data_IF_220926404028
#
_entry.id   IF_220926404028
#
_cell.length_a   1.000
_cell.length_b   1.000
_cell.length_c   1.000
_cell.angle_alpha   90.00
_cell.angle_beta   90.00
_cell.angle_gamma   90.00
#
_symmetry.space_group_name_H-M   'P 1'
#
loop_
_entity.id
_entity.type
_entity.pdbx_description
1 polymer ?
#
# COMPACT_ATOMS: atom_id res chain seq x y z
N UNK A 1 -46.20 -33.78 128.11
CA UNK A 1 -44.84 -33.50 127.10
C UNK A 1 -44.95 -33.94 125.98
N UNK A 2 -45.32 -35.19 125.56
CA UNK A 2 -44.92 -36.18 124.82
C UNK A 2 -45.74 -35.89 123.85
N UNK A 3 -47.15 -35.07 123.56
CA UNK A 3 -47.93 -34.53 122.81
C UNK A 3 -47.55 -33.22 121.72
N UNK A 4 -46.74 -32.25 122.40
CA UNK A 4 -46.62 -31.52 121.95
C UNK A 4 -44.96 -31.40 120.58
N UNK A 5 -44.22 -32.47 121.16
CA UNK A 5 -42.69 -33.00 120.30
C UNK A 5 -43.69 -33.37 118.63
N UNK A 6 -44.30 -34.56 118.91
CA UNK A 6 -44.73 -35.27 117.81
C UNK A 6 -45.72 -34.19 116.93
N UNK A 7 -45.84 -32.50 116.83
CA UNK A 7 -46.70 -31.44 116.35
C UNK A 7 -45.23 -30.86 115.52
N UNK A 8 -44.43 -30.55 116.19
CA UNK A 8 -43.09 -30.05 114.98
C UNK A 8 -42.50 -31.04 114.30
N UNK A 9 -41.97 -31.94 114.70
CA UNK A 9 -41.54 -33.21 113.59
C UNK A 9 -42.87 -33.38 112.21
N UNK A 10 -44.15 -33.66 112.82
CA UNK A 10 -45.17 -33.31 111.20
C UNK A 10 -45.17 -32.16 110.82
N UNK A 11 -44.86 -30.66 111.25
CA UNK A 11 -44.49 -29.28 110.55
C UNK A 11 -43.82 -28.95 109.57
N UNK A 12 -42.22 -30.09 109.89
CA UNK A 12 -41.55 -30.03 109.62
C UNK A 12 -41.21 -31.16 108.49
N UNK A 13 -41.84 -32.02 108.61
CA UNK A 13 -42.23 -33.45 107.86
C UNK A 13 -42.63 -32.37 106.79
N UNK A 14 -43.99 -31.52 106.91
CA UNK A 14 -44.83 -31.10 105.44
C UNK A 14 -44.12 -30.52 104.86
N UNK A 15 -43.11 -29.49 105.50
CA UNK A 15 -42.55 -28.44 104.87
C UNK A 15 -41.53 -28.99 103.87
N UNK A 16 -40.94 -30.17 104.31
CA UNK A 16 -39.57 -30.71 103.39
C UNK A 16 -40.55 -31.21 102.48
N UNK A 17 -41.71 -31.42 102.64
CA UNK A 17 -42.70 -32.34 100.94
C UNK A 17 -42.76 -31.46 100.41
N UNK A 18 -43.75 -30.10 100.98
CA UNK A 18 -43.80 -28.69 100.41
C UNK A 18 -42.68 -28.33 99.25
N UNK A 19 -41.18 -28.68 99.77
CA UNK A 19 -40.57 -28.06 99.38
C UNK A 19 -39.50 -28.61 97.96
N UNK A 20 -39.95 -30.59 98.54
CA UNK A 20 -39.64 -31.11 97.53
C UNK A 20 -40.69 -31.47 96.54
N UNK A 21 -41.95 -31.07 96.55
CA UNK A 21 -43.12 -30.82 95.41
C UNK A 21 -42.58 -29.15 94.63
N UNK A 22 -42.03 -28.47 95.22
CA UNK A 22 -41.84 -27.22 94.58
C UNK A 22 -40.16 -27.58 93.46
N UNK A 23 -39.44 -28.12 94.28
CA UNK A 23 -38.39 -28.78 93.63
C UNK A 23 -38.78 -29.78 92.53
N UNK A 24 -39.50 -30.62 92.18
CA UNK A 24 -40.10 -31.43 91.29
C UNK A 24 -41.02 -30.54 90.41
N UNK A 25 -41.60 -29.53 90.47
CA UNK A 25 -41.92 -28.56 89.56
C UNK A 25 -41.01 -27.54 88.81
N UNK A 26 -40.26 -27.05 89.94
CA UNK A 26 -39.00 -26.19 88.93
C UNK A 26 -38.44 -27.60 88.02
N UNK A 27 -38.00 -28.81 88.43
CA UNK A 27 -37.24 -29.75 87.62
C UNK A 27 -38.15 -30.05 86.31
N UNK A 28 -39.12 -30.02 86.18
CA UNK A 28 -40.17 -30.61 85.49
C UNK A 28 -40.35 -29.04 84.17
N UNK A 29 -40.66 -27.76 84.50
CA UNK A 29 -40.62 -26.70 84.24
C UNK A 29 -39.08 -26.60 83.46
N UNK A 30 -37.97 -26.91 83.91
CA UNK A 30 -36.44 -26.57 83.35
C UNK A 30 -36.36 -27.82 82.19
N UNK A 31 -37.03 -28.83 82.61
CA UNK A 31 -37.23 -29.87 81.36
C UNK A 31 -38.08 -29.96 80.02
N UNK A 32 -39.39 -28.90 80.59
CA UNK A 32 -39.92 -28.62 79.29
C UNK A 32 -39.28 -27.53 78.45
N UNK A 33 -38.70 -26.22 79.42
CA UNK A 33 -38.12 -25.42 78.32
C UNK A 33 -36.64 -26.04 77.20
N UNK A 34 -35.80 -27.52 78.02
CA UNK A 34 -34.75 -27.75 77.58
C UNK A 34 -35.43 -28.72 76.47
N UNK A 35 -36.19 -29.61 76.58
CA UNK A 35 -37.04 -29.62 75.27
C UNK A 35 -37.67 -28.98 74.48
N UNK A 36 -38.21 -28.03 74.32
CA UNK A 36 -38.73 -27.02 73.38
C UNK A 36 -36.88 -26.17 72.49
N UNK A 37 -36.05 -26.35 73.97
CA UNK A 37 -34.74 -25.66 72.95
C UNK A 37 -34.60 -26.73 71.87
N UNK A 38 -34.46 -28.03 71.96
CA UNK A 38 -34.18 -28.88 71.31
C UNK A 38 -34.62 -29.25 70.57
N UNK A 39 -36.52 -28.81 70.60
CA UNK A 39 -37.19 -28.72 69.16
C UNK A 39 -36.99 -27.65 67.91
N UNK A 40 -36.52 -26.47 69.01
CA UNK A 40 -36.05 -25.20 68.17
C UNK A 40 -34.85 -25.63 67.10
N UNK A 41 -33.85 -26.37 68.12
CA UNK A 41 -32.21 -26.62 67.29
C UNK A 41 -32.50 -27.22 66.46
N UNK A 42 -33.29 -28.52 66.27
CA UNK A 42 -33.61 -29.30 65.22
C UNK A 42 -34.74 -28.72 64.21
N UNK A 43 -35.18 -28.04 64.25
CA UNK A 43 -35.95 -27.43 63.11
C UNK A 43 -34.86 -26.24 62.32
N UNK A 44 -33.82 -25.53 63.10
CA UNK A 44 -32.92 -25.17 63.08
C UNK A 44 -31.73 -25.74 61.89
N UNK A 45 -31.70 -26.92 62.24
CA UNK A 45 -30.44 -27.86 61.40
C UNK A 45 -31.53 -28.29 60.46
N UNK A 46 -32.90 -28.45 60.25
CA UNK A 46 -33.53 -28.91 58.80
C UNK A 46 -33.66 -28.13 58.11
N UNK A 47 -33.71 -26.50 58.70
CA UNK A 47 -33.87 -25.54 57.53
C UNK A 47 -32.18 -25.50 56.74
N UNK A 48 -31.09 -25.20 57.75
CA UNK A 48 -30.11 -24.87 57.30
C UNK A 48 -29.86 -26.38 56.28
N UNK A 49 -30.10 -27.46 56.48
CA UNK A 49 -29.61 -28.53 55.51
C UNK A 49 -30.30 -28.42 54.23
N UNK A 50 -31.49 -27.80 54.39
CA UNK A 50 -32.51 -27.41 53.07
C UNK A 50 -31.24 -26.19 51.75
N UNK A 51 -31.11 -25.25 52.89
CA UNK A 51 -30.44 -23.91 52.25
C UNK A 51 -29.14 -24.94 51.90
N UNK A 52 -28.52 -25.11 52.63
CA UNK A 52 -27.12 -25.88 51.81
C UNK A 52 -27.31 -26.85 50.70
N UNK A 53 -28.20 -27.70 50.52
CA UNK A 53 -28.74 -28.69 49.63
C UNK A 53 -29.34 -27.53 48.26
N UNK A 54 -29.75 -27.04 48.71
CA UNK A 54 -30.41 -25.80 47.43
C UNK A 54 -29.29 -25.03 47.03
N UNK A 55 -28.37 -24.51 47.66
CA UNK A 55 -27.19 -23.67 47.48
C UNK A 55 -26.00 -24.90 46.58
N UNK A 56 -26.09 -25.98 46.83
CA UNK A 56 -24.92 -26.96 46.14
C UNK A 56 -25.71 -26.71 45.00
N UNK A 57 -26.90 -27.85 44.93
CA UNK A 57 -27.93 -27.53 43.40
C UNK A 57 -27.58 -26.60 42.54
N UNK A 58 -27.93 -25.14 42.62
CA UNK A 58 -27.52 -23.70 42.52
C UNK A 58 -26.48 -23.92 41.74
N UNK A 59 -24.89 -24.52 42.34
CA UNK A 59 -23.54 -24.07 42.14
C UNK A 59 -23.49 -25.12 40.96
N UNK A 60 -24.28 -26.64 41.44
CA UNK A 60 -24.02 -27.61 39.96
C UNK A 60 -24.51 -27.12 39.09
N UNK A 61 -25.35 -26.70 39.04
CA UNK A 61 -26.33 -25.73 37.32
C UNK A 61 -25.36 -24.93 36.77
N UNK A 62 -25.21 -24.23 37.41
CA UNK A 62 -23.62 -22.78 37.04
C UNK A 62 -22.70 -23.14 36.61
N UNK A 63 -21.98 -24.24 37.16
CA UNK A 63 -20.79 -25.42 36.48
C UNK A 63 -21.26 -25.67 35.49
N UNK A 64 -22.59 -26.46 35.20
CA UNK A 64 -22.72 -27.30 34.01
C UNK A 64 -22.62 -26.59 33.02
N UNK A 65 -23.99 -24.87 33.00
CA UNK A 65 -23.97 -24.12 32.33
C UNK A 65 -22.98 -23.15 31.63
N UNK A 66 -21.89 -22.93 32.60
CA UNK A 66 -20.40 -22.29 32.01
C UNK A 66 -19.49 -23.83 31.06
N UNK A 67 -19.69 -24.72 31.57
CA UNK A 67 -19.04 -25.53 31.03
C UNK A 67 -19.80 -25.56 29.25
N UNK A 68 -20.64 -25.59 29.02
CA UNK A 68 -21.77 -26.04 27.87
C UNK A 68 -20.75 -24.82 27.46
N UNK A 69 -21.15 -23.51 27.78
CA UNK A 69 -21.08 -22.20 27.52
C UNK A 69 -19.42 -22.61 26.75
N UNK A 70 -18.80 -22.87 27.86
CA UNK A 70 -16.82 -22.85 27.31
C UNK A 70 -16.79 -24.21 25.80
N UNK A 71 -17.57 -24.96 25.84
CA UNK A 71 -17.47 -26.19 24.72
C UNK A 71 -18.13 -25.72 23.63
N UNK A 72 -18.86 -24.67 23.51
CA UNK A 72 -19.89 -24.46 22.48
C UNK A 72 -18.71 -22.82 21.87
N UNK A 73 -18.15 -22.05 22.66
CA UNK A 73 -16.87 -21.15 22.19
C UNK A 73 -15.85 -21.47 21.63
N UNK A 74 -15.63 -23.06 22.32
CA UNK A 74 -14.33 -23.72 21.57
C UNK A 74 -14.72 -24.19 20.61
N UNK A 75 -15.42 -24.76 19.94
CA UNK A 75 -16.11 -25.08 18.41
C UNK A 75 -16.47 -24.09 17.83
N UNK A 76 -16.87 -22.75 17.94
CA UNK A 76 -16.91 -22.10 17.76
C UNK A 76 -15.43 -21.46 16.65
N UNK A 77 -14.63 -21.38 17.85
CA UNK A 77 -13.10 -20.94 17.22
C UNK A 77 -12.26 -22.45 16.99
N UNK A 78 -12.32 -23.15 16.99
CA UNK A 78 -11.66 -24.12 15.80
C UNK A 78 -12.46 -24.39 14.78
N UNK A 79 -13.55 -24.09 14.59
CA UNK A 79 -14.11 -23.69 13.49
C UNK A 79 -13.69 -22.37 11.96
N UNK A 80 -13.31 -21.50 12.66
CA UNK A 80 -13.13 -20.06 12.63
C UNK A 80 -11.20 -20.29 11.87
N UNK A 81 -10.35 -21.18 13.10
CA UNK A 81 -9.52 -21.47 12.71
C UNK A 81 -9.31 -22.36 11.74
N UNK A 82 -10.04 -23.54 11.69
CA UNK A 82 -10.11 -24.41 10.41
C UNK A 82 -10.31 -23.66 8.59
N UNK A 83 -11.42 -22.17 8.90
CA UNK A 83 -11.43 -21.36 7.85
C UNK A 83 -10.61 -20.36 7.71
N UNK A 84 -9.80 -20.27 8.58
CA UNK A 84 -8.49 -19.17 8.25
C UNK A 84 -7.44 -20.20 7.74
N UNK A 85 -7.03 -21.22 8.34
CA UNK A 85 -5.69 -22.29 7.80
C UNK A 85 -6.60 -21.94 5.44
N UNK A 86 -7.29 -22.77 5.57
CA UNK A 86 -7.82 -22.37 4.45
C UNK A 86 -7.68 -21.51 3.50
N UNK A 87 -7.91 -20.14 3.75
CA UNK A 87 -8.12 -18.52 3.38
C UNK A 87 -6.24 -18.80 2.82
N UNK A 88 -5.37 -18.81 4.23
CA UNK A 88 -4.01 -18.70 4.08
C UNK A 88 -3.32 -20.00 2.89
N UNK A 89 -3.69 -20.97 3.10
CA UNK A 89 -3.31 -21.67 1.88
C UNK A 89 -3.84 -21.09 0.32
N UNK A 90 -5.02 -20.62 0.04
CA UNK A 90 -5.36 -20.17 -1.21
C UNK A 90 -4.43 -18.90 -1.68
N UNK A 91 -4.00 -18.14 -0.79
CA UNK A 91 -3.31 -16.51 -0.59
C UNK A 91 -1.81 -17.06 -1.17
N UNK A 92 -1.09 -18.26 -0.13
CA UNK A 92 -0.03 -18.69 -0.71
C UNK A 92 0.17 -19.37 -1.94
N UNK A 93 -1.03 -20.40 -2.34
CA UNK A 93 -1.00 -20.80 -3.77
C UNK A 93 -1.09 -19.44 -4.83
N UNK A 94 -1.97 -18.46 -4.48
CA UNK A 94 -2.10 -17.10 -5.50
C UNK A 94 -0.49 -16.71 -5.41
N UNK A 95 0.05 -16.15 -4.54
CA UNK A 95 0.98 -15.50 -4.18
C UNK A 95 2.76 -16.29 -4.87
N UNK A 96 2.50 -17.56 -4.66
CA UNK A 96 3.45 -18.78 -5.87
C UNK A 96 3.27 -18.49 -7.17
N UNK A 97 1.88 -18.60 -7.55
CA UNK A 97 2.01 -18.26 -9.29
C UNK A 97 2.16 -16.70 -9.64
N UNK A 98 2.14 -15.77 -9.15
CA UNK A 98 2.72 -14.24 -9.25
C UNK A 98 3.92 -14.23 -9.44
N UNK A 99 4.93 -14.93 -8.30
CA UNK A 99 6.23 -14.87 -8.31
C UNK A 99 6.71 -15.95 -9.47
N UNK A 100 6.29 -16.97 -10.15
CA UNK A 100 6.35 -17.80 -11.45
C UNK A 100 6.36 -16.84 -12.27
N UNK A 101 5.08 -16.41 -12.50
CA UNK A 101 5.06 -15.33 -13.65
C UNK A 101 5.82 -14.41 -13.86
N UNK A 102 6.05 -13.36 -12.56
CA UNK A 102 6.92 -12.38 -12.42
C UNK A 102 8.83 -13.05 -13.01
N UNK A 103 8.96 -14.01 -12.27
CA UNK A 103 10.08 -14.75 -12.90
C UNK A 103 10.43 -15.25 -14.51
N UNK A 104 9.21 -15.50 -15.08
CA UNK A 104 9.35 -15.51 -16.40
C UNK A 104 9.15 -14.40 -16.81
N UNK A 105 8.83 -13.10 -16.56
CA UNK A 105 8.97 -11.92 -17.31
C UNK A 105 10.47 -11.57 -17.26
N UNK A 106 11.29 -11.75 -15.55
CA UNK A 106 12.17 -11.05 -15.64
C UNK A 106 12.93 -11.94 -16.62
N UNK A 107 13.29 -13.29 -16.67
CA UNK A 107 13.94 -14.18 -17.93
C UNK A 107 13.95 -13.83 -19.29
N UNK A 108 12.73 -13.14 -19.63
CA UNK A 108 12.55 -13.02 -20.81
C UNK A 108 13.00 -11.43 -21.02
N UNK A 109 13.30 -10.39 -20.58
CA UNK A 109 13.65 -9.33 -20.02
C UNK A 109 15.37 -9.64 -19.98
N UNK A 110 15.76 -10.58 -19.31
CA UNK A 110 17.41 -11.06 -19.75
C UNK A 110 18.05 -11.07 -21.08
N UNK A 111 16.96 -11.80 -21.91
CA UNK A 111 17.39 -12.13 -23.11
C UNK A 111 17.21 -10.47 -24.04
N UNK A 112 16.89 -9.48 -23.50
CA UNK A 112 16.70 -7.83 -24.16
C UNK A 112 18.09 -7.81 -24.30
N UNK A 113 19.09 -7.42 -25.55
CA UNK A 113 19.95 -7.28 -25.46
C UNK A 113 19.94 -5.58 -26.38
N UNK A 114 20.31 -4.66 -25.35
CA UNK A 114 20.41 -3.61 -25.71
C UNK A 114 21.69 -3.11 -26.28
N UNK A 115 21.67 -2.88 -27.84
CA UNK A 115 22.56 -2.37 -28.53
C UNK A 115 22.64 -1.02 -28.27
N UNK A 116 23.41 -0.71 -27.67
CA UNK A 116 24.21 1.12 -27.81
C UNK A 116 24.00 1.55 -28.86
N UNK A 117 24.13 1.65 -30.31
CA UNK A 117 24.78 2.34 -31.18
C UNK A 117 24.92 3.59 -31.37
N UNK A 118 26.13 3.97 -31.05
CA UNK A 118 26.61 5.46 -30.83
C UNK A 118 26.23 6.21 -32.32
N UNK A 119 25.39 7.37 -32.21
CA UNK A 119 25.01 8.05 -33.21
C UNK A 119 25.43 9.51 -33.48
N UNK A 120 25.70 9.76 -34.44
CA UNK A 120 26.18 11.39 -35.13
C UNK A 120 25.47 11.90 -35.50
N UNK A 121 25.80 13.32 -35.56
CA UNK A 121 24.94 14.22 -36.45
C UNK A 121 25.48 13.99 -37.56
N UNK A 122 24.74 13.75 -39.15
CA UNK A 122 24.44 13.65 -40.14
C UNK A 122 25.19 14.88 -41.38
N UNK A 123 24.21 15.54 -41.00
CA UNK A 123 23.85 16.60 -42.20
C UNK A 123 22.94 17.52 -41.66
N UNK A 124 23.62 18.48 -41.79
CA UNK A 124 22.86 19.92 -41.45
C UNK A 124 21.89 20.54 -42.62
N UNK A 125 20.56 20.70 -43.12
CA UNK A 125 19.62 20.95 -44.15
C UNK A 125 18.97 21.96 -44.09
N UNK A 126 19.20 23.23 -44.99
CA UNK A 126 18.10 24.21 -44.87
C UNK A 126 17.07 24.47 -45.65
N UNK A 127 16.22 22.73 -45.60
CA UNK A 127 14.80 23.24 -45.67
C UNK A 127 14.09 23.64 -46.98
N UNK A 128 14.20 25.05 -47.28
CA UNK A 128 13.43 25.51 -48.69
C UNK A 128 14.37 26.28 -49.05
N UNK A 129 15.71 26.99 -48.91
CA UNK A 129 16.29 27.48 -49.48
C UNK A 129 18.30 27.08 -49.30
N UNK A 130 18.75 26.73 -50.16
CA UNK A 130 19.75 26.78 -50.17
C UNK A 130 20.70 27.27 -49.27
N UNK A 131 21.45 27.18 -48.47
CA UNK A 131 21.81 28.06 -47.54
C UNK A 131 22.50 29.07 -47.78
N UNK A 132 23.13 28.62 -48.58
CA UNK A 132 23.69 30.23 -49.67
C UNK A 132 24.16 28.94 -51.06
N UNK A 133 23.72 29.46 -52.17
CA UNK A 133 23.91 28.80 -53.58
C UNK A 133 25.55 28.24 -53.94
N UNK A 134 26.25 28.25 -53.04
CA UNK A 134 27.61 28.01 -53.17
C UNK A 134 28.33 27.69 -51.89
N UNK A 135 28.10 26.21 -51.75
CA UNK A 135 28.98 25.17 -50.65
C UNK A 135 29.02 25.84 -49.53
N UNK A 136 28.01 26.05 -48.45
CA UNK A 136 28.05 26.56 -46.94
C UNK A 136 28.33 25.44 -45.86
N UNK A 137 28.66 24.09 -46.25
CA UNK A 137 28.66 23.12 -45.62
C UNK A 137 29.43 21.75 -46.06
N UNK A 138 30.61 21.85 -45.69
CA UNK A 138 31.69 20.34 -46.59
C UNK A 138 30.81 19.62 -45.71
N UNK A 139 30.33 18.88 -46.57
CA UNK A 139 29.60 17.21 -45.88
C UNK A 139 30.44 16.41 -45.32
N UNK A 140 31.70 16.71 -45.97
CA UNK A 140 33.31 15.83 -45.65
C UNK A 140 33.60 16.41 -44.10
N UNK A 141 33.70 17.56 -43.96
CA UNK A 141 34.18 17.87 -43.01
C UNK A 141 32.89 19.05 -42.13
N UNK A 142 32.31 19.12 -41.09
CA UNK A 142 31.04 19.66 -40.51
C UNK A 142 31.25 21.21 -39.93
N UNK A 143 32.74 21.55 -40.60
CA UNK A 143 33.16 23.01 -39.93
C UNK A 143 32.84 23.65 -41.32
N UNK A 144 32.15 24.72 -40.92
CA UNK A 144 32.20 25.91 -42.40
C UNK A 144 31.26 26.55 -41.60
N UNK A 145 32.02 28.05 -42.37
CA UNK A 145 31.39 29.40 -41.91
C UNK A 145 30.55 29.60 -43.48
N UNK A 146 28.89 29.80 -42.26
CA UNK A 146 28.11 30.60 -43.76
C UNK A 146 27.83 32.18 -43.16
N UNK A 147 27.91 32.90 -44.10
CA UNK A 147 26.83 34.16 -43.88
C UNK A 147 26.63 34.84 -45.17
N UNK A 148 25.75 35.64 -45.63
CA UNK A 148 24.69 36.77 -45.27
C UNK A 148 23.56 36.37 -45.12
N UNK A 149 22.93 36.35 -43.85
CA UNK A 149 22.00 37.07 -43.46
C UNK A 149 21.09 35.57 -42.53
N UNK A 150 22.18 35.51 -41.38
CA UNK A 150 22.48 35.43 -40.39
C UNK A 150 21.41 34.08 -38.93
N UNK A 151 22.21 32.72 -39.67
CA UNK A 151 21.97 31.92 -38.75
C UNK A 151 23.37 31.03 -38.81
N UNK A 152 23.95 30.40 -37.83
CA UNK A 152 25.45 29.52 -38.20
C UNK A 152 24.59 27.93 -37.32
N UNK A 153 25.38 26.65 -37.64
CA UNK A 153 24.87 25.72 -36.86
C UNK A 153 25.96 25.41 -37.01
N UNK A 154 26.87 24.97 -35.78
CA UNK A 154 28.25 24.77 -35.89
C UNK A 154 28.24 23.21 -35.45
N UNK A 155 28.87 22.29 -35.66
CA UNK A 155 28.53 20.44 -35.39
C UNK A 155 29.96 20.96 -34.73
N UNK A 156 30.15 20.39 -33.05
CA UNK A 156 31.51 19.93 -32.33
C UNK A 156 31.43 18.99 -32.18
N UNK A 157 32.44 18.37 -32.52
CA UNK A 157 33.50 16.95 -32.17
C UNK A 157 32.04 15.64 -33.21
N UNK A 158 31.46 16.27 -33.67
CA UNK A 158 30.32 14.98 -34.25
C UNK A 158 29.29 14.77 -33.56
N UNK A 159 28.86 15.09 -31.95
CA UNK A 159 27.99 14.83 -31.09
C UNK A 159 27.21 16.52 -30.78
N UNK A 160 27.91 17.39 -30.50
CA UNK A 160 27.17 18.75 -30.50
C UNK A 160 27.23 19.55 -31.50
N UNK A 161 25.61 20.35 -31.15
CA UNK A 161 25.68 21.22 -32.42
C UNK A 161 25.32 22.18 -30.94
N UNK A 162 25.73 23.51 -31.91
CA UNK A 162 25.49 24.81 -31.26
C UNK A 162 24.81 25.72 -32.74
N UNK A 163 23.85 26.23 -32.50
CA UNK A 163 23.18 27.54 -33.37
C UNK A 163 23.56 28.59 -32.85
N UNK A 164 24.13 29.43 -33.62
CA UNK A 164 24.23 30.82 -33.02
C UNK A 164 23.59 31.66 -34.60
N UNK A 165 22.77 32.66 -33.46
CA UNK A 165 21.79 33.81 -34.91
C UNK A 165 22.87 35.06 -34.73
N UNK A 166 23.21 35.51 -35.86
CA UNK A 166 24.13 36.89 -36.28
C UNK A 166 23.25 38.15 -36.19
N UNK A 167 23.95 39.18 -35.76
CA UNK A 167 23.11 40.32 -35.70
C UNK A 167 22.71 40.99 -37.27
N UNK A 168 21.07 41.02 -36.90
CA UNK A 168 20.34 41.46 -38.28
C UNK A 168 20.22 40.29 -39.06
N UNK A 169 20.21 38.89 -38.63
CA UNK A 169 19.26 38.09 -39.46
C UNK A 169 18.10 37.92 -39.71
N UNK A 170 17.28 37.04 -40.41
CA UNK A 170 16.07 36.65 -40.73
C UNK A 170 16.19 35.14 -39.92
N UNK A 171 14.94 34.81 -39.68
CA UNK A 171 15.21 33.47 -38.78
C UNK A 171 15.07 31.92 -40.09
N UNK A 172 15.64 31.58 -40.26
CA UNK A 172 15.08 30.27 -40.68
C UNK A 172 15.55 28.86 -39.94
N UNK A 173 14.44 28.26 -40.58
CA UNK A 173 14.66 27.05 -39.67
C UNK A 173 16.03 25.75 -40.53
N UNK A 174 16.39 25.17 -39.44
CA UNK A 174 17.72 24.93 -39.79
C UNK A 174 17.25 23.31 -39.49
N UNK A 175 17.57 22.11 -40.40
CA UNK A 175 17.27 20.57 -39.70
C UNK A 175 18.54 19.77 -39.88
N UNK A 176 18.20 19.40 -38.69
CA UNK A 176 20.10 18.39 -38.02
C UNK A 176 19.20 16.83 -38.32
N UNK A 177 19.84 16.11 -39.23
CA UNK A 177 19.33 14.38 -39.12
C UNK A 177 20.60 14.03 -38.40
N UNK A 178 20.09 12.51 -37.60
CA UNK A 178 21.24 11.49 -37.52
C UNK A 178 21.91 10.69 -38.42
N UNK A 179 22.95 10.43 -38.20
CA UNK A 179 23.91 9.38 -39.57
C UNK A 179 22.99 8.56 -39.33
N UNK A 180 22.43 7.33 -38.90
CA UNK A 180 22.10 6.01 -38.68
C UNK A 180 20.80 6.18 -38.51
N UNK A 181 19.92 6.26 -40.50
CA UNK A 181 18.59 6.30 -39.77
C UNK A 181 18.12 5.11 -39.45
N UNK A 182 17.16 5.35 -38.58
CA UNK A 182 16.05 3.78 -38.06
C UNK A 182 15.98 2.84 -39.34
N UNK A 183 16.67 1.53 -39.30
CA UNK A 183 15.57 0.34 -40.34
C UNK A 183 15.42 -0.55 -39.49
N UNK A 184 13.80 -0.59 -39.51
CA UNK A 184 13.26 -2.00 -39.13
C UNK A 184 13.99 -3.21 -39.33
N UNK A 185 14.26 -4.09 -38.83
CA UNK A 185 14.89 -5.31 -39.56
C UNK A 185 13.75 -6.09 -39.87
N UNK A 186 14.28 -7.13 -40.73
CA UNK A 186 12.94 -7.79 -41.71
C UNK A 186 12.05 -8.80 -40.93
N UNK A 187 13.33 -9.21 -39.99
CA UNK A 187 12.67 -10.56 -38.94
C UNK A 187 13.27 -10.19 -37.44
N UNK A 188 12.63 -9.42 -37.17
CA UNK A 188 13.11 -9.28 -35.56
C UNK A 188 11.69 -9.55 -34.97
N UNK A 189 11.15 -10.44 -34.06
CA UNK A 189 10.37 -10.83 -33.69
C UNK A 189 10.10 -10.11 -31.76
N UNK A 190 11.29 -9.64 -31.53
CA UNK A 190 11.57 -8.69 -29.96
C UNK A 190 11.96 -7.85 -30.57
N UNK A 191 11.93 -6.86 -31.36
CA UNK A 191 12.77 -5.77 -32.07
C UNK A 191 11.91 -4.54 -30.58
N UNK A 192 12.88 -4.43 -29.51
CA UNK A 192 12.30 -3.42 -28.37
C UNK A 192 13.22 -1.97 -28.58
N UNK A 193 12.29 -0.93 -29.03
CA UNK A 193 12.58 0.56 -29.04
C UNK A 193 13.60 1.16 -29.58
N UNK A 194 13.21 1.35 -30.79
CA UNK A 194 14.59 2.71 -31.33
C UNK A 194 14.54 3.72 -30.69
N UNK A 195 15.68 4.18 -29.50
CA UNK A 195 15.78 5.43 -28.82
C UNK A 195 16.97 6.20 -29.01
N UNK A 196 16.64 7.63 -28.51
CA UNK A 196 17.78 8.37 -28.62
C UNK A 196 17.40 9.91 -27.69
N UNK A 197 18.06 10.29 -27.41
CA UNK A 197 18.63 11.12 -26.65
C UNK A 197 19.25 12.55 -27.34
N UNK A 198 18.26 13.90 -26.88
CA UNK A 198 18.86 14.77 -27.35
C UNK A 198 18.76 16.01 -25.86
N UNK A 199 20.20 16.74 -25.25
CA UNK A 199 20.64 17.26 -24.68
C UNK A 199 20.41 19.09 -24.64
N UNK A 200 19.02 19.73 -24.14
CA UNK A 200 18.96 21.14 -25.09
C UNK A 200 19.60 22.27 -23.73
N UNK A 201 19.86 23.23 -24.58
CA UNK A 201 20.63 24.22 -23.83
C UNK A 201 19.72 25.54 -24.87
N UNK A 202 19.32 26.71 -24.12
CA UNK A 202 18.64 27.69 -25.05
C UNK A 202 19.07 29.08 -24.20
N UNK A 203 19.70 29.96 -24.79
CA UNK A 203 20.69 31.29 -24.72
C UNK A 203 19.34 32.26 -24.82
N UNK A 204 19.43 32.95 -24.14
CA UNK A 204 18.59 34.34 -24.18
C UNK A 204 18.25 34.62 -25.27
N UNK A 205 16.46 35.16 -25.43
CA UNK A 205 16.01 35.53 -26.66
C UNK A 205 17.38 37.14 -26.54
N UNK A 206 17.12 36.86 -28.48
CA UNK A 206 17.68 38.29 -28.58
C UNK A 206 16.25 38.58 -28.88
N UNK A 207 15.92 39.96 -28.83
CA UNK A 207 14.99 41.16 -29.23
C UNK A 207 13.44 40.24 -28.71
N UNK A 208 13.09 39.52 -27.58
CA UNK A 208 11.77 39.19 -27.72
C UNK A 208 11.13 37.85 -28.44
N UNK A 209 12.00 37.36 -29.64
CA UNK A 209 11.93 36.04 -30.20
C UNK A 209 12.29 35.18 -29.52
N UNK A 210 11.37 33.70 -28.79
CA UNK A 210 11.70 33.12 -28.20
C UNK A 210 12.66 31.66 -29.50
N UNK A 211 13.46 31.02 -28.63
CA UNK A 211 13.90 30.12 -29.33
C UNK A 211 13.34 28.88 -29.53
N UNK A 212 12.85 28.89 -30.68
CA UNK A 212 11.90 27.50 -31.60
C UNK A 212 13.18 26.17 -31.89
N UNK A 213 12.27 25.45 -31.00
CA UNK A 213 13.40 24.17 -31.37
C UNK A 213 11.84 22.80 -31.85
N UNK A 214 12.41 21.82 -32.57
CA UNK A 214 11.32 20.96 -33.05
C UNK A 214 12.18 19.88 -32.40
N UNK A 215 11.90 18.92 -31.85
CA UNK A 215 12.71 17.44 -31.80
C UNK A 215 11.56 16.37 -31.82
N UNK A 216 12.32 15.57 -33.01
CA UNK A 216 11.24 14.20 -33.55
C UNK A 216 11.61 13.13 -33.80
N UNK A 217 10.57 12.77 -34.53
CA UNK A 217 11.43 11.28 -36.09
C UNK A 217 10.46 12.15 -36.96
N UNK A 218 11.51 11.70 -38.16
CA UNK A 218 10.70 11.89 -39.35
C UNK A 218 10.83 10.47 -39.97
N UNK A 219 9.60 10.05 -41.08
CA UNK A 219 9.44 9.41 -42.10
C UNK A 219 10.16 10.14 -43.57
N UNK A 220 11.40 9.76 -43.77
CA UNK A 220 11.76 9.60 -44.96
C UNK A 220 11.14 9.57 -46.58
N UNK A 221 10.27 8.07 -46.52
CA UNK A 221 9.68 8.06 -47.41
C UNK A 221 8.28 8.78 -47.93
N UNK A 222 7.65 9.17 -46.85
CA UNK A 222 6.58 10.10 -46.85
C UNK A 222 6.83 11.80 -46.58
N UNK A 223 7.78 11.92 -45.88
CA UNK A 223 7.95 13.08 -45.46
C UNK A 223 7.18 13.82 -44.51
N UNK A 224 6.42 12.58 -43.73
CA UNK A 224 6.07 12.68 -42.25
C UNK A 224 7.01 13.43 -41.40
N UNK A 225 6.16 13.87 -40.25
CA UNK A 225 6.94 13.98 -39.36
C UNK A 225 5.85 13.75 -38.04
N UNK A 226 6.42 13.28 -36.82
CA UNK A 226 6.01 13.35 -34.96
C UNK A 226 7.16 14.35 -34.24
N UNK A 227 6.57 15.18 -33.95
CA UNK A 227 7.83 16.04 -33.23
C UNK A 227 7.02 16.88 -32.01
N UNK A 228 8.21 17.03 -31.09
CA UNK A 228 7.84 18.05 -30.12
C UNK A 228 8.30 19.67 -30.34
N UNK A 229 7.71 20.39 -30.05
CA UNK A 229 7.48 21.81 -30.09
C UNK A 229 7.87 22.55 -28.88
N UNK A 230 8.85 23.12 -28.42
CA UNK A 230 10.22 23.39 -27.51
C UNK A 230 8.88 24.68 -26.90
N UNK A 231 8.78 25.59 -28.51
CA UNK A 231 8.03 27.04 -28.14
C UNK A 231 6.64 26.70 -27.87
N UNK A 232 5.80 25.96 -28.31
CA UNK A 232 4.42 25.33 -27.78
C UNK A 232 4.59 24.22 -26.84
N UNK A 233 4.92 24.09 -26.10
CA UNK A 233 4.72 22.61 -25.45
C UNK A 233 4.04 21.76 -26.11
N UNK A 234 3.67 20.99 -26.92
CA UNK A 234 3.01 20.61 -28.09
C UNK A 234 3.51 19.31 -28.71
N UNK A 235 3.40 18.08 -28.53
CA UNK A 235 3.17 16.97 -29.78
C UNK A 235 2.65 17.31 -30.81
N UNK A 236 3.14 17.19 -32.02
CA UNK A 236 2.33 17.20 -32.92
C UNK A 236 3.26 15.92 -34.06
N UNK A 237 1.62 15.38 -34.43
CA UNK A 237 1.74 14.24 -35.10
C UNK A 237 1.75 14.21 -36.88
N UNK A 238 1.60 13.29 -37.56
CA UNK A 238 1.93 13.32 -39.05
C UNK A 238 0.87 13.90 -39.78
N UNK A 239 -0.72 14.16 -39.01
CA UNK A 239 -1.24 14.95 -39.53
C UNK A 239 -1.81 16.27 -38.72
N UNK A 240 -0.91 16.76 -38.03
CA UNK A 240 -0.54 17.89 -37.17
C UNK A 240 -1.67 18.27 -36.45
N UNK A 241 -2.23 16.64 -35.51
CA UNK A 241 -2.78 16.65 -34.53
C UNK A 241 -2.20 17.15 -33.10
N UNK A 242 -2.73 17.93 -32.36
CA UNK A 242 -1.55 18.67 -31.02
C UNK A 242 -1.70 17.73 -29.95
N UNK A 243 -0.86 17.13 -29.09
CA UNK A 243 -1.13 16.75 -28.28
C UNK A 243 -0.37 17.83 -26.95
N UNK A 244 -1.01 18.01 -26.03
CA UNK A 244 -0.80 19.19 -25.17
C UNK A 244 -0.09 18.27 -24.07
N UNK A 245 0.93 18.65 -23.67
CA UNK A 245 1.34 18.53 -22.05
C UNK A 245 0.98 18.92 -20.92
N UNK A 246 0.19 18.87 -20.08
CA UNK A 246 -0.03 19.31 -19.09
C UNK A 246 1.14 19.79 -18.03
N UNK A 247 1.68 19.78 -17.95
CA UNK A 247 2.79 20.07 -16.99
C UNK A 247 3.93 20.21 -17.46
N UNK A 248 4.50 20.14 -18.74
CA UNK A 248 5.80 20.21 -19.24
C UNK A 248 6.21 22.10 -19.12
N UNK A 249 7.44 21.87 -18.11
CA UNK A 249 8.44 23.31 -18.37
C UNK A 249 9.85 23.21 -19.04
N UNK A 250 10.02 24.04 -19.93
CA UNK A 250 11.57 24.08 -20.77
C UNK A 250 12.94 24.43 -19.52
N UNK A 251 13.49 23.45 -19.42
CA UNK A 251 14.91 24.83 -18.47
C UNK A 251 16.19 23.95 -19.47
N UNK A 252 17.04 24.71 -19.60
CA UNK A 252 18.40 24.67 -19.64
C UNK A 252 19.13 23.18 -19.06
N UNK A 253 19.59 22.30 -19.68
CA UNK A 253 20.09 21.16 -20.02
C UNK A 253 19.03 19.58 -20.06
N UNK A 254 17.84 20.49 -19.83
CA UNK A 254 16.80 19.21 -20.09
C UNK A 254 17.06 17.99 -21.46
N UNK A 255 16.77 17.21 -20.76
CA UNK A 255 16.94 16.02 -21.97
C UNK A 255 15.94 15.20 -22.28
N UNK A 256 16.01 15.58 -24.06
CA UNK A 256 14.45 14.88 -24.44
C UNK A 256 14.78 13.42 -25.49
N UNK A 257 14.12 12.41 -24.38
CA UNK A 257 13.71 11.49 -24.94
C UNK A 257 13.30 11.10 -26.05
N UNK A 258 13.41 10.04 -26.96
CA UNK A 258 12.66 9.78 -28.32
C UNK A 258 12.56 8.47 -29.02
N UNK A 259 11.13 7.74 -28.41
CA UNK A 259 11.19 6.39 -28.74
C UNK A 259 10.59 6.31 -29.80
N UNK A 260 10.79 4.72 -30.58
CA UNK A 260 10.02 4.24 -31.76
C UNK A 260 9.82 2.65 -30.85
N UNK A 261 8.42 2.56 -30.68
CA UNK A 261 8.23 0.76 -30.27
C UNK A 261 7.50 0.76 -31.98
N UNK A 262 7.50 -0.77 -32.49
CA UNK A 262 7.10 -1.27 -33.61
C UNK A 262 5.64 -2.11 -32.71
N UNK A 263 4.48 -1.64 -33.03
CA UNK A 263 3.41 -2.50 -33.00
C UNK A 263 3.11 -3.55 -33.71
#
# INVERSE_FOLDING_TARGET
>A
MAQILLSNDLIKLQTNFNNLQLKSIEEEEKSINLENELKKIQKINSEHKNEIEEIKNNFQKLIEENIKQLKDEIVQKDEKINSLEVEIKKANDLTDKKFGDLFNFVSLLNNLVFVKIKNKWKEIDSGYTRCCDNNCINTNKPVGNCIKGNGFGNLIDDENIEYLVGKGGYDKWVYVYAENPFKKPQNSLNYSLYYFEIKCKFEKELNGSESDMDIGLRNFSTNNYIFYSAKYGRIYNEKLATFQLSTFSRNNNDIFGCGLSPN
#
